data_IF_108204208010
#
_entry.id   IF_108204208010
#
_cell.length_a   1.000
_cell.length_b   1.000
_cell.length_c   1.000
_cell.angle_alpha   90.00
_cell.angle_beta   90.00
_cell.angle_gamma   90.00
#
_symmetry.space_group_name_H-M   'P 1'
#
loop_
_entity.id
_entity.type
_entity.pdbx_description
1 polymer ?
#
# COMPACT_ATOMS: atom_id res chain seq x y z
N UNK A 1 -10.73 -28.94 -3.98
CA UNK A 1 -10.56 -28.16 -5.08
C UNK A 1 -10.96 -29.13 -6.36
N UNK A 2 -11.69 -28.66 -7.46
CA UNK A 2 -11.46 -29.19 -8.97
C UNK A 2 -10.02 -28.73 -9.06
N UNK A 3 -8.85 -29.19 -9.72
CA UNK A 3 -7.35 -29.11 -10.37
C UNK A 3 -7.71 -28.86 -11.93
N UNK A 4 -7.41 -27.84 -12.51
CA UNK A 4 -7.77 -27.30 -13.64
C UNK A 4 -6.84 -28.33 -14.44
N UNK A 5 -7.61 -28.58 -15.72
CA UNK A 5 -6.70 -29.21 -16.82
C UNK A 5 -5.79 -28.35 -17.97
N UNK A 6 -4.92 -28.31 -18.51
CA UNK A 6 -4.54 -27.72 -19.28
C UNK A 6 -5.44 -27.06 -20.73
N UNK A 7 -6.37 -27.90 -20.76
CA UNK A 7 -7.52 -27.18 -22.01
C UNK A 7 -8.51 -26.36 -21.10
N UNK A 8 -8.33 -26.30 -19.80
CA UNK A 8 -9.55 -25.20 -18.96
C UNK A 8 -8.74 -23.99 -19.44
N UNK A 9 -6.86 -23.94 -19.25
CA UNK A 9 -6.34 -23.13 -19.25
C UNK A 9 -7.00 -21.57 -20.65
N UNK A 10 -7.16 -20.51 -19.78
CA UNK A 10 -7.51 -19.65 -20.97
C UNK A 10 -6.81 -19.00 -22.10
N UNK A 11 -5.16 -19.56 -21.54
CA UNK A 11 -3.95 -19.34 -22.82
C UNK A 11 -4.40 -20.44 -23.49
N UNK A 12 -5.00 -21.62 -23.39
CA UNK A 12 -4.88 -22.53 -24.08
C UNK A 12 -6.38 -22.21 -26.10
N UNK A 13 -6.58 -21.00 -26.08
CA UNK A 13 -7.45 -20.53 -26.63
C UNK A 13 -6.58 -19.80 -27.91
N UNK A 14 -5.41 -19.44 -27.39
CA UNK A 14 -4.69 -18.74 -28.02
C UNK A 14 -3.89 -20.03 -28.82
N UNK A 15 -3.20 -20.70 -27.89
CA UNK A 15 -2.13 -21.86 -28.29
C UNK A 15 -2.56 -23.24 -28.98
N UNK A 16 -3.82 -23.61 -28.11
CA UNK A 16 -4.19 -25.11 -28.27
C UNK A 16 -4.97 -25.33 -29.94
N UNK A 17 -5.93 -24.74 -30.75
CA UNK A 17 -6.58 -24.70 -31.42
C UNK A 17 -5.68 -24.82 -32.98
N UNK A 18 -6.13 -25.67 -33.96
CA UNK A 18 -5.11 -26.09 -34.83
C UNK A 18 -6.31 -24.97 -35.43
N UNK A 19 -5.80 -23.82 -36.07
CA UNK A 19 -6.30 -23.01 -36.99
C UNK A 19 -5.35 -21.99 -37.34
N UNK A 20 -5.90 -20.86 -37.77
CA UNK A 20 -5.15 -19.68 -38.73
C UNK A 20 -4.50 -19.15 -37.77
N UNK A 21 -5.59 -18.59 -36.68
CA UNK A 21 -5.41 -17.61 -35.80
C UNK A 21 -4.22 -18.08 -34.47
N UNK A 22 -4.47 -19.63 -33.92
CA UNK A 22 -3.48 -20.00 -33.34
C UNK A 22 -2.00 -20.37 -33.81
N UNK A 23 -2.11 -20.45 -35.22
CA UNK A 23 -1.23 -20.69 -35.93
C UNK A 23 -0.04 -19.45 -35.81
N UNK A 24 -1.11 -18.80 -36.24
CA UNK A 24 -0.49 -17.01 -36.01
C UNK A 24 0.06 -16.14 -34.69
N UNK A 25 -0.13 -16.42 -33.57
CA UNK A 25 0.14 -16.57 -32.62
C UNK A 25 1.27 -17.79 -31.96
N UNK A 26 1.35 -18.56 -32.35
CA UNK A 26 2.32 -20.04 -31.69
C UNK A 26 3.84 -18.99 -32.92
N UNK A 27 3.37 -18.79 -34.28
CA UNK A 27 4.79 -18.27 -35.01
C UNK A 27 4.81 -17.25 -34.24
N UNK A 28 4.04 -15.96 -34.03
CA UNK A 28 4.79 -14.79 -33.49
C UNK A 28 5.24 -15.20 -31.79
N UNK A 29 4.76 -16.08 -30.85
CA UNK A 29 5.62 -16.54 -29.78
C UNK A 29 7.08 -16.87 -30.14
N UNK A 30 7.25 -18.01 -31.47
CA UNK A 30 8.38 -18.23 -32.19
C UNK A 30 9.13 -17.31 -32.51
N UNK A 31 9.06 -16.13 -33.19
CA UNK A 31 9.55 -15.28 -33.46
C UNK A 31 10.44 -14.37 -31.96
N UNK A 32 9.71 -14.86 -30.91
CA UNK A 32 10.47 -13.57 -29.57
C UNK A 32 11.40 -14.93 -28.86
N UNK A 33 11.46 -16.16 -29.68
CA UNK A 33 12.96 -16.93 -28.83
C UNK A 33 12.27 -18.22 -28.28
N UNK A 34 11.45 -18.14 -28.54
CA UNK A 34 10.40 -19.33 -27.40
C UNK A 34 10.00 -20.42 -28.10
N UNK A 35 10.05 -21.61 -27.77
CA UNK A 35 9.88 -23.09 -28.71
C UNK A 35 8.60 -24.15 -28.09
N UNK A 36 7.59 -24.26 -29.09
CA UNK A 36 6.33 -25.26 -28.39
C UNK A 36 6.25 -25.76 -26.84
N UNK A 37 7.43 -26.39 -26.39
CA UNK A 37 8.01 -26.63 -25.20
C UNK A 37 7.56 -25.42 -24.03
N UNK A 38 7.74 -23.90 -24.45
CA UNK A 38 7.87 -23.26 -22.99
C UNK A 38 6.85 -22.95 -23.16
N UNK A 39 5.15 -22.82 -24.10
CA UNK A 39 4.30 -22.71 -23.09
C UNK A 39 2.64 -24.05 -23.41
N UNK A 40 3.18 -25.00 -24.22
CA UNK A 40 2.48 -25.88 -24.13
C UNK A 40 2.04 -26.56 -22.57
N UNK A 41 1.17 -27.00 -22.67
CA UNK A 41 0.77 -27.20 -21.34
C UNK A 41 1.11 -26.79 -20.08
N UNK A 42 1.57 -25.31 -20.04
CA UNK A 42 1.93 -24.83 -18.79
C UNK A 42 1.59 -23.70 -18.75
N UNK A 43 0.96 -23.03 -17.82
CA UNK A 43 0.40 -21.58 -17.07
C UNK A 43 1.20 -20.79 -17.53
N UNK A 44 0.61 -19.37 -18.39
CA UNK A 44 1.41 -17.80 -18.96
C UNK A 44 1.31 -17.37 -17.57
N UNK A 45 1.93 -16.71 -16.80
CA UNK A 45 1.89 -16.21 -16.00
C UNK A 45 2.43 -14.54 -15.92
N UNK A 46 1.50 -13.79 -15.53
CA UNK A 46 1.82 -11.89 -16.31
C UNK A 46 2.57 -12.03 -14.46
N UNK A 47 4.20 -11.21 -15.03
CA UNK A 47 4.94 -10.43 -13.87
C UNK A 47 4.59 -9.17 -14.05
N UNK A 48 3.02 -8.61 -13.43
CA UNK A 48 3.11 -7.15 -13.69
C UNK A 48 3.84 -6.16 -12.66
N UNK A 49 4.65 -5.53 -13.71
CA UNK A 49 5.41 -4.86 -12.80
C UNK A 49 5.38 -3.19 -13.23
N UNK A 50 5.76 -2.70 -11.79
CA UNK A 50 4.78 -1.08 -11.99
C UNK A 50 6.91 -0.11 -11.79
N UNK A 51 7.76 -0.86 -12.25
CA UNK A 51 9.11 -0.42 -12.06
C UNK A 51 9.10 0.94 -13.41
N UNK A 52 9.85 1.79 -13.09
CA UNK A 52 10.54 2.73 -13.54
C UNK A 52 11.69 3.53 -12.89
N UNK A 53 12.59 4.04 -14.29
CA UNK A 53 13.43 4.60 -13.87
C UNK A 53 12.96 6.29 -12.97
N UNK A 54 11.55 6.28 -13.16
CA UNK A 54 11.25 7.72 -12.25
C UNK A 54 10.61 7.46 -11.50
N UNK A 55 10.50 6.02 -10.48
CA UNK A 55 10.14 5.30 -9.31
C UNK A 55 11.21 5.04 -8.21
N UNK A 56 11.69 5.63 -7.40
CA UNK A 56 12.35 5.11 -6.43
C UNK A 56 11.81 4.09 -6.06
N UNK A 57 11.01 4.07 -5.57
CA UNK A 57 10.14 3.32 -4.61
C UNK A 57 9.99 1.58 -5.05
N UNK A 58 10.26 1.50 -6.58
CA UNK A 58 10.00 0.46 -7.60
C UNK A 58 11.39 -0.15 -7.91
N UNK A 59 12.39 1.07 -7.78
CA UNK A 59 13.81 1.02 -9.12
C UNK A 59 14.28 -0.46 -8.87
N UNK A 60 14.29 -1.06 -7.12
CA UNK A 60 14.80 -2.93 -7.53
C UNK A 60 13.62 -3.98 -7.71
N UNK A 61 12.28 -3.07 -8.92
CA UNK A 61 11.33 -4.13 -9.16
C UNK A 61 11.74 -5.18 -10.13
N UNK A 62 12.82 -4.38 -11.42
CA UNK A 62 13.40 -4.74 -12.42
C UNK A 62 13.96 -5.84 -12.00
N UNK A 63 15.11 -6.00 -10.64
CA UNK A 63 15.93 -7.06 -10.31
C UNK A 63 14.56 -8.25 -10.05
N UNK A 64 13.71 -7.51 -9.16
CA UNK A 64 12.96 -8.81 -8.28
C UNK A 64 12.26 -9.72 -9.46
N UNK A 65 11.61 -8.85 -10.79
CA UNK A 65 10.92 -9.76 -11.75
C UNK A 65 11.77 -10.99 -11.97
N UNK A 66 12.87 -10.98 -12.21
CA UNK A 66 13.96 -12.07 -12.54
C UNK A 66 13.90 -13.15 -11.51
N UNK A 67 13.90 -12.96 -10.19
CA UNK A 67 13.52 -13.98 -9.40
C UNK A 67 11.72 -14.34 -9.14
N UNK A 68 10.99 -13.72 -9.80
CA UNK A 68 9.55 -13.57 -9.91
C UNK A 68 9.95 -15.09 -10.63
N UNK A 69 10.62 -14.41 -12.20
CA UNK A 69 10.60 -15.44 -12.99
C UNK A 69 11.34 -16.90 -12.78
N UNK A 70 12.16 -16.84 -12.52
CA UNK A 70 12.81 -18.10 -11.68
C UNK A 70 11.96 -18.93 -10.92
N UNK A 71 11.28 -18.69 -10.16
CA UNK A 71 9.73 -19.03 -9.26
C UNK A 71 8.72 -20.21 -10.58
N UNK A 72 8.49 -19.04 -11.42
CA UNK A 72 7.15 -19.43 -12.32
C UNK A 72 7.75 -20.56 -13.09
N UNK A 73 9.77 -20.15 -13.88
CA UNK A 73 9.90 -21.95 -14.07
C UNK A 73 10.18 -23.10 -13.54
N UNK A 74 10.40 -22.99 -12.19
CA UNK A 74 10.39 -24.12 -10.94
C UNK A 74 9.17 -24.62 -10.85
N UNK A 75 8.14 -24.02 -10.78
CA UNK A 75 6.98 -24.73 -10.83
C UNK A 75 6.37 -25.20 -11.84
N UNK A 76 6.88 -24.68 -13.16
CA UNK A 76 6.38 -25.67 -14.33
C UNK A 76 5.16 -24.19 -15.28
N UNK A 77 5.68 -23.01 -14.74
CA UNK A 77 4.59 -21.95 -15.67
C UNK A 77 5.43 -21.70 -17.17
N UNK A 78 5.58 -20.57 -17.42
CA UNK A 78 5.99 -19.99 -18.26
C UNK A 78 5.65 -18.33 -18.20
N UNK A 79 6.60 -17.80 -17.90
CA UNK A 79 6.23 -16.26 -17.15
C UNK A 79 6.46 -15.03 -18.44
N UNK A 80 5.78 -14.22 -18.60
CA UNK A 80 5.61 -12.94 -19.40
C UNK A 80 5.86 -11.61 -18.27
N UNK A 81 6.75 -10.77 -18.26
CA UNK A 81 6.92 -9.62 -17.78
C UNK A 81 6.15 -8.52 -18.56
N UNK A 82 4.85 -7.77 -17.83
CA UNK A 82 3.75 -6.69 -18.36
C UNK A 82 4.44 -5.76 -17.42
N UNK A 83 4.95 -4.05 -17.81
CA UNK A 83 5.00 -2.92 -17.55
C UNK A 83 3.51 -2.45 -17.75
N UNK A 84 3.32 -1.73 -16.41
CA UNK A 84 2.11 -1.19 -16.40
C UNK A 84 2.46 0.29 -16.38
N UNK A 85 1.29 1.18 -15.74
CA UNK A 85 1.84 2.81 -15.20
C UNK A 85 2.43 2.99 -13.86
N UNK A 86 3.39 3.27 -13.42
CA UNK A 86 4.45 3.56 -12.58
C UNK A 86 3.78 4.88 -11.57
N UNK A 87 3.53 4.33 -10.37
CA UNK A 87 2.68 5.15 -9.60
C UNK A 87 3.76 6.00 -8.43
N UNK A 88 4.71 6.88 -9.06
CA UNK A 88 5.45 7.65 -8.44
C UNK A 88 5.33 8.93 -7.55
N UNK A 89 4.32 8.63 -6.48
CA UNK A 89 3.96 9.93 -5.89
C UNK A 89 4.85 11.00 -5.86
N UNK A 90 5.85 11.39 -5.60
CA UNK A 90 6.97 12.09 -5.74
C UNK A 90 6.97 13.30 -6.71
N UNK A 91 6.77 12.25 -8.03
CA UNK A 91 7.37 12.91 -9.58
C UNK A 91 5.75 13.33 -10.07
N UNK A 92 4.68 12.51 -10.40
CA UNK A 92 3.23 12.44 -10.79
C UNK A 92 2.61 13.74 -10.19
N UNK A 93 2.22 14.74 -11.42
CA UNK A 93 0.96 15.87 -10.94
C UNK A 93 -0.07 15.75 -11.88
N UNK A 94 -1.08 16.18 -11.33
CA UNK A 94 -1.60 17.08 -10.48
C UNK A 94 -1.21 16.79 -9.20
N UNK A 95 -1.56 15.04 -9.14
CA UNK A 95 -1.14 13.95 -7.74
C UNK A 95 -1.75 12.56 -8.29
N UNK A 96 -1.04 11.79 -8.12
CA UNK A 96 -0.74 10.51 -8.47
C UNK A 96 -2.29 9.56 -8.22
N UNK A 97 -2.83 10.28 -7.14
CA UNK A 97 -4.09 9.65 -6.56
C UNK A 97 -5.27 9.78 -7.94
N UNK A 98 -5.15 10.59 -8.91
CA UNK A 98 -5.93 10.99 -10.04
C UNK A 98 -5.91 9.91 -11.06
N UNK A 99 -4.45 9.07 -11.17
CA UNK A 99 -3.99 7.91 -12.22
C UNK A 99 -4.48 6.82 -11.78
N UNK A 100 -4.42 6.49 -10.28
CA UNK A 100 -4.79 5.24 -9.50
C UNK A 100 -6.12 4.04 -10.49
N UNK A 101 -7.06 5.15 -10.69
CA UNK A 101 -8.01 4.38 -11.51
C UNK A 101 -7.63 4.03 -13.08
N UNK A 102 -6.72 4.65 -13.40
CA UNK A 102 -6.54 4.89 -14.90
C UNK A 102 -5.45 3.33 -15.34
N UNK A 103 -4.74 3.64 -13.36
CA UNK A 103 -3.74 2.24 -13.80
C UNK A 103 -4.52 1.00 -13.56
N UNK A 104 -5.65 1.28 -12.87
CA UNK A 104 -6.47 -0.33 -12.39
C UNK A 104 -7.41 -0.44 -13.63
N UNK A 105 -7.59 0.47 -14.46
CA UNK A 105 -8.43 -0.33 -15.89
C UNK A 105 -7.03 -0.78 -16.97
N UNK A 106 -5.72 -0.14 -16.93
CA UNK A 106 -5.13 -0.65 -17.59
C UNK A 106 -4.56 -2.24 -17.15
N UNK A 107 -4.69 -2.15 -16.06
CA UNK A 107 -3.89 -3.87 -15.27
C UNK A 107 -4.94 -4.88 -15.54
N UNK A 108 -6.57 -4.20 -15.24
CA UNK A 108 -7.45 -5.12 -16.17
C UNK A 108 -7.47 -5.65 -17.38
N UNK A 109 -7.54 -4.84 -18.30
CA UNK A 109 -7.45 -4.70 -19.57
C UNK A 109 -5.92 -5.57 -20.19
N UNK A 110 -5.25 -5.49 -19.81
CA UNK A 110 -3.39 -6.18 -19.79
C UNK A 110 -3.84 -7.62 -19.45
N UNK A 111 -4.82 -7.97 -18.47
CA UNK A 111 -4.84 -9.13 -17.87
C UNK A 111 -5.79 -9.92 -18.87
N UNK A 112 -6.78 -8.90 -19.45
CA UNK A 112 -7.85 -9.35 -20.33
C UNK A 112 -7.90 -10.05 -21.40
N UNK A 113 -6.68 -9.46 -21.99
CA UNK A 113 -6.21 -9.00 -23.70
C UNK A 113 -5.24 -9.70 -24.01
N UNK A 114 -5.12 -10.25 -22.99
CA UNK A 114 -3.64 -11.49 -23.33
C UNK A 114 -3.92 -13.06 -23.10
N UNK A 115 -2.91 -13.88 -23.90
CA UNK A 115 -3.20 -14.78 -22.96
C UNK A 115 -2.46 -15.35 -21.36
N UNK A 116 -2.72 -14.89 -20.37
CA UNK A 116 -2.70 -14.70 -18.99
C UNK A 116 -3.42 -15.66 -18.17
N UNK A 117 -2.71 -16.68 -17.78
CA UNK A 117 -3.98 -17.30 -16.67
C UNK A 117 -3.68 -17.18 -15.18
N UNK A 118 -2.64 -16.62 -15.08
CA UNK A 118 -2.45 -16.03 -13.71
C UNK A 118 -1.36 -14.96 -13.43
N UNK A 119 -1.42 -14.23 -12.28
CA UNK A 119 -0.11 -12.94 -12.08
C UNK A 119 0.20 -12.76 -11.15
N UNK A 120 1.27 -12.47 -10.80
CA UNK A 120 2.47 -11.59 -9.92
C UNK A 120 1.96 -10.11 -9.92
N UNK A 121 1.64 -9.48 -9.35
CA UNK A 121 1.46 -8.19 -9.12
C UNK A 121 2.57 -7.24 -8.07
N UNK A 122 3.53 -6.29 -8.69
CA UNK A 122 4.64 -6.40 -8.34
C UNK A 122 4.53 -4.51 -7.89
N UNK A 123 4.20 -4.10 -6.77
CA UNK A 123 4.11 -3.22 -6.30
C UNK A 123 4.51 -2.65 -4.82
N UNK A 124 3.94 -0.99 -4.45
CA UNK A 124 4.01 -1.11 -2.95
C UNK A 124 4.37 0.58 -2.83
N UNK A 125 4.38 1.45 -3.53
CA UNK A 125 4.28 2.98 -3.67
C UNK A 125 2.83 3.36 -4.06
N UNK A 126 2.47 4.35 -2.74
CA UNK A 126 1.51 4.90 -2.12
C UNK A 126 -0.15 3.91 -3.21
N UNK A 127 -0.47 4.41 -4.28
CA UNK A 127 -1.67 4.25 -5.38
C UNK A 127 -0.99 2.88 -6.21
N UNK A 128 -0.07 2.62 -6.46
CA UNK A 128 0.00 1.19 -7.40
C UNK A 128 -0.54 -0.32 -6.48
N UNK A 129 -0.41 -0.42 -5.04
CA UNK A 129 -0.66 -1.63 -4.70
C UNK A 129 -2.21 -1.38 -4.70
N UNK A 130 -3.89 -0.08 -4.43
CA UNK A 130 -5.08 -0.28 -4.49
C UNK A 130 -5.04 -0.35 -6.56
N UNK A 131 -4.18 0.40 -7.16
CA UNK A 131 -4.50 0.24 -8.50
C UNK A 131 -4.41 -1.52 -9.13
N UNK A 132 -3.11 -1.97 -8.83
CA UNK A 132 -2.76 -3.14 -9.05
C UNK A 132 -3.80 -4.08 -8.55
N UNK A 133 -4.66 -4.29 -7.39
CA UNK A 133 -5.36 -5.29 -6.82
C UNK A 133 -6.70 -5.21 -7.45
N UNK A 134 -6.83 -3.63 -7.47
CA UNK A 134 -8.85 -3.50 -8.21
C UNK A 134 -8.93 -3.92 -9.95
N UNK A 135 -7.68 -3.75 -10.46
CA UNK A 135 -7.80 -4.09 -12.22
C UNK A 135 -7.60 -5.71 -11.62
N UNK A 136 -6.54 -6.59 -11.23
CA UNK A 136 -6.53 -7.77 -11.20
C UNK A 136 -8.12 -8.15 -10.41
N UNK A 137 -8.22 -7.86 -9.84
CA UNK A 137 -9.74 -8.37 -8.62
C UNK A 137 -10.93 -8.33 -9.78
N UNK A 138 -10.77 -7.01 -10.69
CA UNK A 138 -12.03 -6.67 -11.52
C UNK A 138 -11.66 -7.72 -12.72
N UNK A 139 -10.78 -8.42 -13.07
CA UNK A 139 -10.01 -9.55 -14.44
C UNK A 139 -10.71 -10.81 -13.61
N UNK A 140 -10.34 -11.04 -12.67
CA UNK A 140 -11.05 -12.20 -11.76
C UNK A 140 -10.21 -13.57 -11.75
N UNK A 141 -8.71 -13.58 -12.41
CA UNK A 141 -7.91 -14.40 -12.70
C UNK A 141 -7.15 -15.09 -11.45
N UNK A 142 -6.55 -15.60 -11.25
CA UNK A 142 -5.52 -16.07 -9.86
C UNK A 142 -4.46 -15.03 -9.79
N UNK A 143 -4.40 -14.59 -8.86
CA UNK A 143 -3.24 -13.29 -8.61
C UNK A 143 -2.63 -13.62 -6.92
N UNK A 144 -1.09 -13.25 -7.18
CA UNK A 144 -0.56 -12.86 -6.45
C UNK A 144 0.34 -11.61 -5.73
N UNK A 145 0.00 -10.64 -4.89
CA UNK A 145 0.37 -9.15 -4.84
C UNK A 145 1.83 -9.50 -4.25
N UNK A 146 2.61 -8.68 -4.74
CA UNK A 146 4.56 -8.97 -4.26
C UNK A 146 4.60 -7.89 -4.04
N UNK A 147 4.66 -7.36 -2.47
CA UNK A 147 4.80 -5.82 -1.95
C UNK A 147 6.46 -5.66 -2.40
N UNK A 148 6.61 -4.59 -2.58
CA UNK A 148 7.66 -4.02 -2.98
C UNK A 148 8.97 -3.40 -1.66
N UNK A 149 7.95 -3.63 -0.72
CA UNK A 149 9.08 -3.46 0.70
C UNK A 149 9.33 -1.96 1.02
N UNK A 150 9.67 -1.89 2.65
CA UNK A 150 10.48 -0.23 2.86
C UNK A 150 11.65 -0.08 2.18
N UNK A 151 12.07 0.77 2.44
CA UNK A 151 13.10 1.30 2.95
C UNK A 151 14.05 0.83 4.14
N UNK A 152 15.19 1.11 4.05
CA UNK A 152 15.90 1.17 5.56
C UNK A 152 15.42 2.37 6.46
N UNK A 153 16.04 2.43 7.54
CA UNK A 153 15.65 3.25 8.14
C UNK A 153 16.77 4.53 7.69
N UNK A 154 16.19 5.42 7.81
CA UNK A 154 17.55 7.05 7.36
C UNK A 154 18.33 7.43 8.51
N UNK A 155 19.30 8.15 8.64
CA UNK A 155 19.64 8.75 9.47
C UNK A 155 20.44 10.04 9.05
N UNK A 156 20.61 11.41 9.73
CA UNK A 156 21.50 12.07 9.48
C UNK A 156 21.99 12.31 11.12
N UNK A 157 23.66 12.16 10.93
CA UNK A 157 24.22 12.93 11.89
C UNK A 157 23.80 12.17 13.60
N UNK A 158 23.66 10.59 13.11
CA UNK A 158 23.35 9.86 14.14
C UNK A 158 22.17 9.60 14.49
N UNK A 159 20.89 10.15 14.32
CA UNK A 159 19.77 10.59 14.42
C UNK A 159 19.00 9.96 13.61
N UNK A 160 18.27 8.82 13.18
CA UNK A 160 16.72 8.15 13.46
C UNK A 160 16.67 8.96 12.24
N UNK A 161 15.82 9.26 10.97
CA UNK A 161 14.97 9.79 10.23
C UNK A 161 13.87 8.60 9.71
N UNK A 162 12.95 9.56 9.14
CA UNK A 162 11.19 8.34 8.74
C UNK A 162 11.18 9.49 7.98
N UNK A 163 10.70 8.68 6.43
CA UNK A 163 10.08 9.22 5.49
C UNK A 163 8.85 9.92 5.91
N UNK A 164 8.70 11.19 5.69
CA UNK A 164 7.37 12.23 5.40
C UNK A 164 7.21 12.62 6.83
N UNK A 165 7.65 11.90 7.95
CA UNK A 165 7.37 12.72 9.21
C UNK A 165 8.41 13.81 9.43
N UNK A 166 9.95 13.06 9.45
CA UNK A 166 10.90 14.36 9.53
C UNK A 166 10.83 14.99 8.64
N UNK A 167 10.55 14.78 7.12
CA UNK A 167 10.83 16.39 6.14
C UNK A 167 9.25 17.43 6.57
N UNK A 168 8.86 16.74 7.47
CA UNK A 168 7.92 18.01 8.05
C UNK A 168 8.52 19.04 8.75
N UNK A 169 8.58 18.29 9.67
CA UNK A 169 9.46 18.43 11.00
C UNK A 169 10.70 19.27 10.72
N UNK A 170 11.61 18.41 9.67
CA UNK A 170 12.92 19.55 9.45
C UNK A 170 12.72 20.67 7.99
N UNK A 171 11.77 20.70 7.62
CA UNK A 171 10.94 21.68 6.74
C UNK A 171 10.90 23.03 7.99
N UNK A 172 9.70 22.74 8.97
CA UNK A 172 9.10 24.04 9.89
C UNK A 172 10.41 24.07 10.34
N UNK A 173 11.52 23.75 10.99
CA UNK A 173 12.47 23.93 11.60
C UNK A 173 14.04 24.82 10.94
N UNK A 174 13.69 24.68 9.42
CA UNK A 174 14.29 25.65 8.34
C UNK A 174 13.61 26.57 8.13
N UNK A 175 12.30 26.29 8.30
CA UNK A 175 11.41 27.83 7.93
C UNK A 175 11.79 28.97 9.20
N UNK A 176 11.54 28.35 10.43
CA UNK A 176 12.31 28.94 11.72
C UNK A 176 13.63 29.89 11.54
N UNK A 177 14.40 28.76 10.78
CA UNK A 177 15.91 29.15 10.60
C UNK A 177 17.00 28.48 11.52
N UNK A 178 16.52 27.58 12.04
CA UNK A 178 17.09 26.67 12.86
C UNK A 178 18.47 25.41 12.71
N UNK A 179 18.05 25.21 10.91
CA UNK A 179 18.60 24.37 9.89
C UNK A 179 19.84 25.16 9.21
N UNK A 180 21.07 25.49 8.99
CA UNK A 180 22.18 25.75 7.72
C UNK A 180 21.42 24.95 6.59
N UNK A 181 22.04 25.69 5.46
CA UNK A 181 22.01 24.97 4.23
C UNK A 181 22.83 23.67 4.07
N UNK A 182 23.62 23.10 4.91
CA UNK A 182 25.08 21.92 4.81
C UNK A 182 23.57 21.10 5.63
N UNK A 183 22.66 21.41 6.78
CA UNK A 183 22.23 20.71 7.35
C UNK A 183 20.99 20.20 6.44
N UNK A 184 20.64 21.12 6.31
CA UNK A 184 19.52 20.25 5.09
C UNK A 184 19.79 19.84 3.91
N UNK A 185 20.50 19.63 3.49
CA UNK A 185 21.30 18.69 2.17
C UNK A 185 21.70 17.08 2.89
N UNK A 186 22.62 17.36 3.68
CA UNK A 186 22.51 16.24 4.84
C UNK A 186 21.37 15.29 5.37
N UNK A 187 19.86 16.15 5.59
CA UNK A 187 19.19 15.60 5.90
C UNK A 187 18.21 14.77 4.47
N UNK A 188 18.68 15.79 3.61
CA UNK A 188 18.19 15.24 2.14
C UNK A 188 18.76 13.65 2.04
N UNK A 189 20.05 13.96 1.97
CA UNK A 189 20.84 12.50 1.79
C UNK A 189 20.68 11.49 2.62
N UNK A 190 20.65 11.87 4.10
CA UNK A 190 19.94 11.07 4.72
C UNK A 190 18.70 10.22 4.91
N UNK A 191 17.96 11.05 4.57
CA UNK A 191 16.46 10.30 4.56
C UNK A 191 16.15 9.21 3.69
N UNK A 192 16.55 9.33 2.65
CA UNK A 192 15.77 7.99 1.77
C UNK A 192 17.00 7.23 0.61
N UNK A 193 18.05 6.49 1.68
CA UNK A 193 19.42 5.64 1.80
C UNK A 193 19.35 4.43 0.99
N UNK A 194 18.19 3.98 0.70
CA UNK A 194 17.83 2.70 0.09
C UNK A 194 16.77 3.08 -0.93
N UNK A 195 16.84 1.96 -1.89
CA UNK A 195 15.44 1.25 -2.41
C UNK A 195 14.47 0.55 -1.98
N UNK A 196 13.19 1.27 -1.96
CA UNK A 196 12.20 1.07 -1.52
C UNK A 196 11.08 1.76 -1.03
N UNK A 197 9.70 1.40 -0.62
CA UNK A 197 8.92 2.10 -0.47
C UNK A 197 8.81 3.19 0.96
N UNK A 198 8.42 4.72 1.28
CA UNK A 198 8.55 4.87 2.59
C UNK A 198 8.42 4.51 3.72
N UNK A 199 9.33 4.30 4.95
CA UNK A 199 9.41 3.66 5.66
C UNK A 199 9.10 3.80 7.34
N UNK A 200 8.26 4.14 7.29
CA UNK A 200 6.80 4.90 8.31
C UNK A 200 6.14 3.92 7.88
N UNK A 201 4.63 3.86 9.07
CA UNK A 201 3.43 3.36 8.53
C UNK A 201 2.81 4.77 8.04
N UNK A 202 2.95 5.35 6.68
CA UNK A 202 2.32 6.17 5.75
C UNK A 202 1.66 5.15 4.89
N UNK A 203 1.27 5.88 3.90
CA UNK A 203 0.21 4.50 2.58
C UNK A 203 0.61 3.73 2.41
N UNK A 204 2.14 3.59 1.52
CA UNK A 204 2.49 2.54 1.23
C UNK A 204 2.62 1.24 1.97
N UNK A 205 3.17 1.83 3.11
CA UNK A 205 3.58 0.41 4.15
C UNK A 205 2.03 -0.08 4.53
N UNK A 206 1.22 0.68 5.06
CA UNK A 206 -0.32 0.76 5.15
C UNK A 206 -0.74 -0.33 4.22
N UNK A 207 -1.05 0.13 3.02
CA UNK A 207 -1.42 -0.83 1.81
C UNK A 207 -0.93 -1.89 1.54
N UNK A 208 0.48 -2.35 1.78
CA UNK A 208 0.85 -3.26 1.86
C UNK A 208 0.47 -4.11 2.79
N UNK A 209 0.68 -3.59 4.24
CA UNK A 209 -0.18 -4.09 5.25
C UNK A 209 -1.37 -5.24 4.95
N UNK A 210 -2.19 -4.27 4.76
CA UNK A 210 -3.94 -4.41 4.02
C UNK A 210 -4.05 -5.63 3.00
N UNK A 211 -3.03 -5.41 1.83
CA UNK A 211 -3.17 -6.71 1.24
C UNK A 211 -2.66 -8.15 2.32
N UNK A 212 -1.35 -7.93 2.54
CA UNK A 212 -1.33 -8.99 3.54
C UNK A 212 -2.23 -9.47 4.47
N UNK A 213 -2.79 -8.84 5.22
CA UNK A 213 -4.00 -8.97 6.36
C UNK A 213 -5.07 -9.37 5.35
N UNK A 214 -5.54 -8.93 4.53
CA UNK A 214 -6.06 -9.38 3.55
C UNK A 214 -6.46 -10.51 2.90
N UNK A 215 -5.08 -11.01 3.33
CA UNK A 215 -4.32 -12.69 2.87
C UNK A 215 -3.74 -12.84 1.08
N UNK A 216 -3.79 -11.70 0.10
CA UNK A 216 -3.38 -11.28 -0.87
C UNK A 216 -1.91 -11.56 -1.23
N UNK A 217 -1.02 -11.70 0.11
CA UNK A 217 0.38 -11.89 -0.08
C UNK A 217 0.65 -13.06 0.47
N UNK A 218 1.78 -13.84 0.42
CA UNK A 218 2.30 -14.54 0.84
C UNK A 218 2.67 -13.96 2.64
N UNK A 219 2.65 -14.94 3.60
CA UNK A 219 2.56 -14.68 5.01
C UNK A 219 3.45 -14.00 5.53
N UNK A 220 3.28 -12.29 5.62
CA UNK A 220 4.39 -11.54 6.24
C UNK A 220 5.15 -10.81 5.15
N UNK A 221 4.99 -11.83 4.09
CA UNK A 221 5.76 -10.41 2.66
C UNK A 221 5.77 -9.02 2.95
N UNK A 222 4.56 -8.07 3.33
CA UNK A 222 4.23 -6.96 3.57
C UNK A 222 5.18 -6.21 4.75
N UNK A 223 6.22 -6.38 5.53
CA UNK A 223 6.97 -6.13 6.24
C UNK A 223 8.57 -6.22 6.18
N UNK A 224 8.75 -7.43 5.20
CA UNK A 224 10.24 -7.82 4.82
C UNK A 224 10.68 -5.80 4.17
N UNK A 225 11.74 -5.57 4.56
CA UNK A 225 12.19 -4.62 4.06
C UNK A 225 12.82 -4.93 2.64
N UNK A 226 12.78 -3.56 1.44
CA UNK A 226 13.26 -3.94 -0.18
C UNK A 226 14.32 -4.22 -0.24
N UNK A 227 15.62 -4.22 1.11
CA UNK A 227 17.08 -4.09 0.68
C UNK A 227 17.22 -5.67 0.94
N UNK A 228 16.48 -6.21 2.03
CA UNK A 228 16.80 -7.17 2.58
C UNK A 228 17.08 -8.93 1.23
N UNK A 229 17.62 -9.58 1.69
CA UNK A 229 18.22 -10.28 1.34
C UNK A 229 16.76 -11.86 0.91
N UNK A 230 15.51 -11.64 1.60
CA UNK A 230 14.58 -12.22 2.05
C UNK A 230 13.83 -12.00 1.06
N UNK A 231 13.91 -11.04 0.95
CA UNK A 231 12.87 -10.34 -0.51
C UNK A 231 13.03 -10.50 -2.05
N UNK A 232 14.14 -11.69 -2.05
CA UNK A 232 14.51 -12.15 -2.82
C UNK A 232 14.06 -13.47 -3.26
N UNK A 233 14.25 -14.10 -2.01
CA UNK A 233 13.34 -15.13 -1.87
C UNK A 233 11.96 -15.18 -1.87
N UNK A 234 11.14 -14.45 -1.09
CA UNK A 234 9.83 -14.24 -1.69
C UNK A 234 9.42 -13.92 -2.70
N UNK A 235 10.16 -13.45 -3.69
CA UNK A 235 9.57 -12.69 -5.41
C UNK A 235 9.84 -14.65 -5.94
N UNK A 236 11.01 -15.09 -5.54
CA UNK A 236 11.06 -16.77 -6.30
C UNK A 236 9.57 -17.10 -5.63
N UNK A 237 9.37 -17.41 -4.36
CA UNK A 237 7.72 -17.79 -3.75
C UNK A 237 7.06 -17.34 -4.05
N UNK A 238 7.06 -16.35 -4.60
CA UNK A 238 5.82 -15.78 -4.96
C UNK A 238 5.81 -16.59 -6.13
N UNK A 239 6.29 -16.63 -7.52
CA UNK A 239 6.84 -16.86 -8.51
C UNK A 239 5.83 -18.24 -8.71
N UNK A 240 6.60 -19.36 -7.64
CA UNK A 240 5.89 -20.90 -7.36
C UNK A 240 4.84 -20.87 -7.71
N UNK A 241 4.28 -20.05 -6.25
CA UNK A 241 3.00 -19.99 -5.72
C UNK A 241 2.09 -20.03 -6.95
N UNK A 242 1.73 -18.37 -7.65
CA UNK A 242 1.03 -18.51 -8.63
C UNK A 242 0.47 -19.69 -9.76
N UNK A 243 1.87 -20.21 -9.79
CA UNK A 243 1.20 -21.51 -10.74
C UNK A 243 0.44 -22.20 -10.54
N UNK A 244 0.85 -22.77 -8.59
CA UNK A 244 0.19 -23.43 -8.28
C UNK A 244 -1.29 -22.81 -8.05
N UNK A 245 -1.31 -21.72 -8.18
CA UNK A 245 -2.69 -21.03 -8.01
C UNK A 245 -4.22 -20.98 -9.01
N UNK A 246 -3.07 -21.41 -10.00
CA UNK A 246 -3.99 -21.19 -11.39
C UNK A 246 -4.00 -22.89 -11.50
N UNK A 247 -3.38 -23.63 -11.55
CA UNK A 247 -4.05 -25.34 -11.17
C UNK A 247 -5.22 -25.47 -10.09
N UNK A 248 -4.88 -24.39 -9.22
CA UNK A 248 -5.68 -25.01 -7.92
C UNK A 248 -7.29 -24.21 -8.26
N UNK A 249 -7.67 -23.24 -9.42
CA UNK A 249 -8.12 -21.91 -9.56
C UNK A 249 -8.70 -21.26 -8.50
N UNK A 250 -7.47 -20.92 -7.57
CA UNK A 250 -7.87 -19.63 -6.37
C UNK A 250 -7.80 -18.46 -6.85
N UNK A 251 -9.21 -18.52 -7.38
CA UNK A 251 -9.22 -16.71 -7.78
C UNK A 251 -9.86 -16.24 -7.08
N UNK A 252 -9.61 -14.47 -6.84
CA UNK A 252 -9.49 -13.53 -6.25
C UNK A 252 -10.97 -13.54 -5.02
N UNK A 253 -12.61 -13.94 -5.80
CA UNK A 253 -13.67 -13.89 -5.27
C UNK A 253 -13.39 -15.35 -4.29
N UNK A 254 -12.40 -16.10 -4.16
CA UNK A 254 -12.36 -17.63 -3.09
C UNK A 254 -11.54 -16.66 -1.77
N UNK A 255 -10.97 -15.55 -2.16
CA UNK A 255 -10.08 -14.89 -1.40
C UNK A 255 -10.99 -13.31 -0.60
N UNK A 256 -11.30 -13.04 -1.30
CA UNK A 256 -12.07 -11.24 -0.84
C UNK A 256 -13.34 -11.46 -0.72
N UNK A 257 -13.86 -11.50 0.37
CA UNK A 257 -14.92 -11.83 1.20
C UNK A 257 -15.28 -10.77 2.21
N UNK A 258 -16.65 -11.12 2.77
CA UNK A 258 -16.47 -10.01 3.82
C UNK A 258 -15.88 -10.35 4.91
N UNK A 259 -15.73 -11.67 5.67
CA UNK A 259 -14.80 -11.61 6.31
C UNK A 259 -13.18 -11.13 6.52
N UNK A 260 -12.71 -11.73 4.94
CA UNK A 260 -11.31 -10.82 4.88
C UNK A 260 -11.43 -9.93 4.92
N UNK A 261 -12.48 -8.76 4.32
CA UNK A 261 -12.38 -7.65 3.86
C UNK A 261 -12.50 -7.07 5.45
N UNK A 262 -12.70 -7.80 6.44
CA UNK A 262 -13.29 -6.79 7.76
C UNK A 262 -11.75 -7.29 8.60
N UNK A 263 -11.08 -8.39 8.19
CA UNK A 263 -9.35 -8.35 8.62
C UNK A 263 -8.57 -7.49 8.42
N UNK A 264 -8.67 -7.49 6.72
CA UNK A 264 -7.99 -6.23 6.33
C UNK A 264 -8.49 -5.00 7.19
N UNK A 265 -9.43 -4.53 7.59
CA UNK A 265 -9.72 -2.98 8.17
C UNK A 265 -9.34 -3.41 9.58
N UNK A 266 -9.33 -4.36 10.38
CA UNK A 266 -8.94 -5.03 11.61
C UNK A 266 -7.51 -4.20 11.59
N UNK A 267 -6.50 -5.11 10.33
CA UNK A 267 -5.09 -4.67 10.55
C UNK A 267 -4.84 -3.36 9.93
N UNK A 268 -5.37 -2.55 8.92
CA UNK A 268 -5.54 -1.28 8.62
C UNK A 268 -5.84 -0.20 10.31
N UNK A 269 -6.34 -0.54 10.91
CA UNK A 269 -6.55 0.19 12.21
C UNK A 269 -5.54 -0.56 13.35
N UNK A 270 -5.16 -1.39 13.47
CA UNK A 270 -3.83 -1.76 14.05
C UNK A 270 -2.67 -1.30 14.22
N UNK A 271 -2.63 -1.22 12.58
CA UNK A 271 -0.97 -1.02 12.38
C UNK A 271 -1.02 1.14 12.14
N UNK A 272 -2.12 1.56 12.84
CA UNK A 272 -1.75 2.78 12.77
C UNK A 272 -2.25 3.31 10.95
N UNK A 273 -2.78 3.09 10.61
CA UNK A 273 -2.98 3.29 9.05
C UNK A 273 -3.21 4.78 8.50
N UNK A 274 -2.33 5.10 7.12
CA UNK A 274 -2.86 6.43 6.58
C UNK A 274 -4.33 6.60 6.46
N UNK A 275 -4.76 7.70 6.47
CA UNK A 275 -6.00 7.82 5.99
C UNK A 275 -6.22 7.50 5.01
N UNK A 276 -5.53 7.52 3.59
CA UNK A 276 -5.74 7.24 2.41
C UNK A 276 -6.15 5.74 2.18
N UNK A 277 -5.95 4.87 3.40
CA UNK A 277 -6.93 3.95 3.39
C UNK A 277 -7.93 3.28 3.45
N UNK A 278 -8.79 4.46 3.74
CA UNK A 278 -10.30 4.57 3.76
C UNK A 278 -10.68 4.14 2.40
N UNK A 279 -10.02 5.18 1.46
CA UNK A 279 -10.44 5.50 0.35
C UNK A 279 -9.88 4.24 -0.72
N UNK A 280 -9.22 3.91 -0.73
CA UNK A 280 -8.29 2.47 -1.06
C UNK A 280 -9.16 1.07 -0.91
N UNK A 281 -9.41 1.20 0.43
CA UNK A 281 -10.37 -0.15 1.05
C UNK A 281 -11.56 -0.40 0.45
N UNK A 282 -12.00 1.20 0.61
CA UNK A 282 -13.69 0.69 -0.19
C UNK A 282 -13.79 0.37 -1.59
N UNK A 283 -12.77 1.05 -2.19
CA UNK A 283 -12.50 0.93 -3.92
C UNK A 283 -12.32 -0.18 -3.77
N UNK A 284 -11.22 -0.97 -3.28
CA UNK A 284 -10.89 -2.46 -3.81
C UNK A 284 -12.29 -3.28 -3.28
N UNK A 285 -12.77 -3.01 -1.76
CA UNK A 285 -13.55 -4.23 -1.36
C UNK A 285 -15.28 -4.02 -2.90
N UNK A 286 -15.58 -2.76 -3.27
CA UNK A 286 -16.68 -2.71 -4.53
C UNK A 286 -16.04 -3.46 -5.22
N UNK A 287 -14.80 -3.53 -5.73
CA UNK A 287 -14.12 -3.97 -7.32
C UNK A 287 -14.49 -5.59 -7.02
N UNK A 288 -14.51 -6.20 -5.70
CA UNK A 288 -15.00 -7.29 -5.36
C UNK A 288 -16.36 -7.66 -5.34
N UNK A 289 -17.28 -6.99 -5.25
CA UNK A 289 -18.40 -6.82 -4.60
C UNK A 289 -18.93 -6.73 -3.63
N UNK A 290 -18.08 -6.58 -2.60
CA UNK A 290 -18.13 -6.23 -0.96
C UNK A 290 -18.66 -4.56 -0.44
N UNK A 291 -19.79 -4.49 0.01
CA UNK A 291 -20.23 -3.14 0.14
C UNK A 291 -19.62 -2.67 1.66
N UNK A 292 -18.25 -2.21 1.41
CA UNK A 292 -17.86 -1.53 2.89
C UNK A 292 -18.01 -0.26 2.62
N UNK A 293 -18.64 0.30 3.90
CA UNK A 293 -19.15 1.54 4.02
C UNK A 293 -17.97 2.47 5.37
N UNK A 294 -18.14 3.66 5.09
CA UNK A 294 -17.34 4.33 6.26
C UNK A 294 -18.01 4.01 7.37
N UNK A 295 -19.25 4.04 7.57
CA UNK A 295 -19.65 3.57 9.15
C UNK A 295 -19.19 2.58 9.49
N UNK A 296 -19.02 0.94 8.99
CA UNK A 296 -17.95 0.27 9.22
C UNK A 296 -16.99 0.55 9.74
N UNK A 297 -16.25 0.84 8.81
CA UNK A 297 -14.93 1.49 8.96
C UNK A 297 -14.71 1.89 10.90
N UNK A 298 -15.43 2.95 10.61
CA UNK A 298 -15.79 3.75 12.29
C UNK A 298 -15.77 2.59 13.56
N UNK A 299 -16.76 1.57 12.97
CA UNK A 299 -17.33 0.80 14.07
C UNK A 299 -15.99 -0.35 14.16
N UNK A 300 -15.32 -0.84 12.98
CA UNK A 300 -14.13 -1.79 13.24
C UNK A 300 -12.62 -0.81 14.34
N UNK A 301 -12.83 -0.10 13.82
CA UNK A 301 -11.90 1.35 14.15
C UNK A 301 -12.13 1.79 15.89
N UNK A 302 -13.99 1.99 16.82
CA UNK A 302 -13.42 2.21 17.89
C UNK A 302 -13.13 0.81 18.79
N UNK A 303 -13.06 -0.55 17.94
CA UNK A 303 -13.25 -1.67 18.76
C UNK A 303 -11.67 -1.85 18.51
N UNK A 304 -10.55 -1.49 17.76
CA UNK A 304 -9.45 -1.89 17.12
C UNK A 304 -8.01 -1.33 17.71
N UNK A 305 -7.13 -1.46 18.57
CA UNK A 305 -6.29 -0.31 19.35
C UNK A 305 -5.14 -0.56 18.18
N UNK A 306 -4.19 0.65 18.02
CA UNK A 306 -3.20 0.66 17.57
C UNK A 306 -1.86 0.21 18.72
N UNK A 307 -1.51 -0.73 17.73
CA UNK A 307 -0.16 -1.83 18.79
C UNK A 307 0.98 -1.18 17.89
N UNK A 308 0.58 -1.21 16.27
CA UNK A 308 2.06 -0.77 15.71
C UNK A 308 2.38 0.15 16.45
N UNK A 309 3.57 0.55 16.92
CA UNK A 309 4.57 1.69 17.64
C UNK A 309 5.73 1.75 16.27
N UNK A 310 4.77 2.42 15.24
CA UNK A 310 5.55 3.03 14.17
C UNK A 310 4.99 4.14 14.18
N UNK A 311 5.72 5.52 13.63
CA UNK A 311 5.98 6.46 12.82
C UNK A 311 4.76 6.56 12.07
N UNK A 312 3.81 7.61 11.75
CA UNK A 312 4.03 8.87 12.67
C UNK A 312 2.50 8.39 13.95
N UNK A 313 2.05 7.39 14.39
CA UNK A 313 1.56 6.91 15.54
C UNK A 313 2.60 6.84 16.50
N UNK A 314 3.12 6.08 16.23
CA UNK A 314 4.82 5.76 17.13
C UNK A 314 5.71 7.22 17.40
N UNK A 315 6.80 6.67 17.92
CA UNK A 315 7.61 7.91 18.51
C UNK A 315 9.02 7.69 18.13
N UNK A 316 9.64 6.26 17.75
CA UNK A 316 10.62 5.83 17.98
C UNK A 316 11.25 5.05 16.39
N UNK A 317 10.35 4.06 15.85
CA UNK A 317 10.44 3.09 15.08
C UNK A 317 9.74 3.11 13.60
N UNK A 318 10.19 2.74 12.87
CA UNK A 318 10.09 2.59 11.80
C UNK A 318 10.42 1.12 11.62
N UNK A 319 9.81 1.09 9.95
CA UNK A 319 9.27 -0.37 9.08
C UNK A 319 10.26 -1.42 9.40
N UNK A 320 11.86 -1.12 9.39
CA UNK A 320 12.91 -2.33 9.53
C UNK A 320 12.76 -2.65 11.18
N UNK A 321 12.30 -1.33 12.20
CA UNK A 321 11.95 -2.28 13.39
C UNK A 321 10.61 -3.31 13.78
N UNK A 322 9.83 -2.99 13.00
CA UNK A 322 9.12 -4.00 12.90
C UNK A 322 8.82 -4.81 12.29
N UNK A 323 9.93 -5.41 11.08
CA UNK A 323 9.94 -6.68 10.71
C UNK A 323 10.97 -7.06 11.58
N UNK A 324 11.62 -6.88 12.42
CA UNK A 324 12.68 -7.57 13.19
C UNK A 324 11.84 -7.83 14.60
N UNK A 325 11.11 -7.29 14.93
CA UNK A 325 9.93 -7.07 15.97
C UNK A 325 9.22 -8.86 15.51
N UNK A 326 9.00 -9.33 14.52
CA UNK A 326 8.07 -10.24 13.96
C UNK A 326 6.84 -9.77 13.09
N UNK A 327 7.13 -8.65 12.31
CA UNK A 327 6.47 -8.21 11.26
C UNK A 327 4.64 -8.25 11.59
N UNK A 328 4.29 -8.37 10.87
CA UNK A 328 2.75 -8.56 10.24
C UNK A 328 2.10 -9.52 10.72
N UNK A 329 2.81 -11.17 10.76
CA UNK A 329 2.37 -12.27 11.10
C UNK A 329 2.13 -11.95 13.07
N UNK A 330 3.43 -11.07 13.72
CA UNK A 330 3.64 -10.82 14.84
C UNK A 330 2.46 -10.07 15.27
N UNK A 331 2.19 -9.03 14.91
CA UNK A 331 0.77 -8.48 14.88
C UNK A 331 -0.66 -8.93 14.78
N UNK A 332 -0.71 -10.14 14.19
CA UNK A 332 -2.07 -10.64 13.82
C UNK A 332 -2.14 -11.83 14.86
N UNK A 333 -1.33 -12.05 15.19
CA UNK A 333 -1.55 -12.77 16.53
C UNK A 333 -1.48 -11.90 17.42
N UNK A 334 -1.35 -11.03 18.12
CA UNK A 334 -1.50 -9.58 18.71
C UNK A 334 -3.06 -9.58 18.82
N UNK A 335 -3.65 -9.43 17.67
CA UNK A 335 -4.90 -9.35 17.27
C UNK A 335 -5.71 -10.32 17.69
N UNK A 336 -5.55 -11.33 17.95
CA UNK A 336 -6.14 -12.45 18.27
C UNK A 336 -7.81 -13.02 17.94
N UNK A 337 -8.81 -12.63 18.54
CA UNK A 337 -10.16 -12.92 18.08
C UNK A 337 -10.54 -11.69 17.43
N UNK A 338 -9.93 -10.91 17.13
CA UNK A 338 -10.20 -9.99 16.44
C UNK A 338 -9.74 -10.11 14.71
N UNK A 339 -9.56 -11.07 14.47
CA UNK A 339 -9.45 -11.51 12.96
C UNK A 339 -10.05 -12.80 13.04
N UNK A 340 -11.08 -12.84 12.12
CA UNK A 340 -11.11 -14.46 11.42
C UNK A 340 -10.53 -15.24 10.84
N UNK A 341 -9.39 -15.62 11.75
CA UNK A 341 -8.61 -16.98 11.14
C UNK A 341 -9.10 -18.34 10.47
N UNK A 342 -10.36 -17.94 9.80
CA UNK A 342 -10.66 -19.01 9.15
C UNK A 342 -10.58 -19.00 7.61
N UNK A 343 -10.57 -17.38 7.42
CA UNK A 343 -10.30 -17.13 6.07
C UNK A 343 -9.42 -17.41 5.21
N UNK A 344 -9.30 -17.99 3.96
CA UNK A 344 -9.06 -18.40 2.81
C UNK A 344 -7.33 -17.78 2.21
N UNK A 345 -6.37 -17.59 2.56
CA UNK A 345 -5.24 -16.71 1.83
C UNK A 345 -5.16 -17.36 0.36
N UNK A 346 -3.96 -16.26 -0.35
CA UNK A 346 -3.41 -16.74 -1.58
C UNK A 346 -2.48 -18.02 -1.70
N UNK A 347 -2.01 -18.58 -0.28
CA UNK A 347 -1.36 -19.62 -0.15
C UNK A 347 -2.22 -21.41 -0.04
N UNK A 348 -3.85 -20.76 -0.07
CA UNK A 348 -4.63 -21.77 -0.19
C UNK A 348 -5.28 -22.50 1.27
N UNK A 349 -4.18 -21.90 2.36
CA UNK A 349 -4.68 -22.38 3.90
C UNK A 349 -5.45 -21.05 4.32
N UNK A 350 -5.54 -20.99 5.17
CA UNK A 350 -6.09 -20.04 6.25
C UNK A 350 -5.33 -19.19 6.93
N UNK A 351 -6.34 -18.40 7.69
CA UNK A 351 -5.09 -17.04 8.23
C UNK A 351 -4.72 -17.78 9.14
N UNK A 352 -5.18 -18.51 10.12
CA UNK A 352 -5.26 -19.32 11.38
C UNK A 352 -3.67 -20.17 11.19
N UNK A 353 -3.53 -21.15 9.77
CA UNK A 353 -2.14 -21.74 9.62
C UNK A 353 -1.11 -20.69 9.25
N UNK A 354 -1.74 -19.41 8.32
CA UNK A 354 -0.29 -19.00 8.03
C UNK A 354 0.13 -17.86 9.03
N UNK A 355 -0.23 -17.75 9.92
CA UNK A 355 0.38 -16.58 11.67
C UNK A 355 0.85 -17.98 12.22
N UNK A 356 -0.11 -19.28 12.29
CA UNK A 356 0.54 -20.48 13.69
C UNK A 356 2.37 -20.08 13.73
N UNK A 357 2.90 -20.55 14.52
CA UNK A 357 4.09 -20.23 15.42
C UNK A 357 5.22 -18.81 15.02
N UNK A 358 4.12 -17.38 14.38
CA UNK A 358 5.18 -16.10 14.45
C UNK A 358 4.98 -15.58 15.95
N UNK A 359 5.86 -15.36 16.33
CA UNK A 359 6.44 -14.82 17.34
C UNK A 359 7.00 -13.24 17.69
N UNK A 360 6.26 -12.58 18.83
CA UNK A 360 6.38 -10.83 19.04
C UNK A 360 7.67 -11.28 19.51
N UNK A 361 9.04 -10.23 18.68
CA UNK A 361 10.29 -10.73 19.79
C UNK A 361 10.50 -9.37 20.26
N UNK A 362 9.31 -8.23 19.88
CA UNK A 362 9.93 -6.88 20.86
C UNK A 362 8.47 -5.89 20.84
N UNK A 363 8.04 -6.17 21.55
CA UNK A 363 6.64 -5.82 22.56
C UNK A 363 6.46 -4.12 22.52
N UNK A 364 7.79 -3.73 22.36
CA UNK A 364 7.67 -2.20 22.28
C UNK A 364 7.27 -1.32 20.99
N UNK A 365 7.86 -2.68 20.20
CA UNK A 365 7.79 -2.14 18.49
C UNK A 365 5.80 -2.81 17.81
N UNK A 366 5.83 -4.13 18.59
CA UNK A 366 4.57 -4.28 18.31
C UNK A 366 3.95 -4.47 20.08
N UNK A 367 3.33 -3.48 20.23
CA UNK A 367 2.42 -3.84 21.41
C UNK A 367 1.44 -4.63 22.29
N UNK A 368 1.67 -4.74 23.11
CA UNK A 368 -0.15 -6.26 23.37
C UNK A 368 -1.54 -5.02 23.43
N UNK A 369 -2.19 -5.77 23.47
CA UNK A 369 -3.52 -5.10 23.49
C UNK A 369 -4.00 -4.39 25.15
N UNK A 370 -3.10 -4.46 25.69
CA UNK A 370 -3.39 -4.31 27.22
C UNK A 370 -2.68 -3.28 27.52
N UNK A 371 -1.39 -2.94 26.59
CA UNK A 371 -0.73 -1.60 26.53
C UNK A 371 -0.16 -0.95 25.10
N UNK A 372 -1.37 -0.82 24.29
CA UNK A 372 -1.53 -0.38 22.80
C UNK A 372 -0.33 0.67 22.75
N UNK A 373 -0.85 1.31 21.70
CA UNK A 373 -0.01 2.98 21.37
C UNK A 373 -1.44 3.96 21.44
N UNK A 374 -2.79 3.64 21.30
CA UNK A 374 -3.42 4.39 20.89
C UNK A 374 -4.79 3.21 21.47
N UNK A 375 -5.89 2.92 22.34
CA UNK A 375 -6.97 2.65 22.76
C UNK A 375 -7.36 2.26 21.48
N UNK A 376 -8.02 3.16 20.72
CA UNK A 376 -8.84 3.04 19.89
C UNK A 376 -8.63 2.69 18.63
N UNK A 377 -9.08 2.90 17.49
CA UNK A 377 -8.88 2.69 16.38
C UNK A 377 -7.87 4.08 15.73
N UNK A 378 -6.73 3.75 14.65
CA UNK A 378 -6.26 5.51 13.89
C UNK A 378 -7.37 6.46 13.49
N UNK A 379 -8.63 6.05 12.97
CA UNK A 379 -9.31 7.10 12.06
C UNK A 379 -10.34 7.38 12.85
N UNK A 380 -11.05 8.05 13.01
CA UNK A 380 -12.56 8.25 12.72
C UNK A 380 -13.11 8.88 12.16
N UNK A 381 -14.41 9.02 11.92
CA UNK A 381 -15.36 9.63 11.12
C UNK A 381 -16.14 10.52 11.69
N UNK A 382 -15.94 11.83 11.49
CA UNK A 382 -16.59 12.88 11.63
C UNK A 382 -17.96 13.39 10.80
N UNK A 383 -19.03 13.40 11.56
CA UNK A 383 -20.60 13.96 10.25
C UNK A 383 -20.83 15.45 11.24
N UNK A 384 -21.45 16.26 10.59
CA UNK A 384 -21.80 17.25 11.27
C UNK A 384 -22.00 18.26 9.56
N UNK A 385 -23.08 19.20 9.97
CA UNK A 385 -23.23 20.50 8.56
C UNK A 385 -22.18 20.65 7.51
N UNK A 386 -20.87 20.74 8.05
CA UNK A 386 -20.17 20.84 7.08
C UNK A 386 -19.49 19.12 6.73
N UNK A 387 -19.60 17.87 6.76
CA UNK A 387 -19.44 16.92 6.45
C UNK A 387 -20.19 16.16 6.32
N UNK A 388 -21.81 16.44 5.73
CA UNK A 388 -22.64 15.42 5.87
C UNK A 388 -22.71 14.15 5.48
N UNK A 389 -21.52 13.94 4.37
CA UNK A 389 -21.07 12.66 3.92
C UNK A 389 -20.04 12.06 5.01
N UNK A 390 -19.42 12.38 5.44
CA UNK A 390 -18.73 12.05 6.89
C UNK A 390 -17.18 12.99 6.20
N UNK A 391 -16.31 12.59 7.26
CA UNK A 391 -15.07 13.40 6.84
C UNK A 391 -13.97 12.47 7.75
N UNK A 392 -12.47 11.94 7.57
CA UNK A 392 -11.69 11.64 7.97
C UNK A 392 -10.94 12.10 9.01
N UNK A 393 -10.48 12.13 10.13
CA UNK A 393 -9.33 12.49 10.91
C UNK A 393 -8.58 11.26 11.51
N UNK A 394 -7.49 11.66 12.06
CA UNK A 394 -6.36 10.61 12.59
C UNK A 394 -5.85 10.92 14.31
N UNK A 395 -6.89 10.60 15.30
CA UNK A 395 -6.76 11.06 16.52
C UNK A 395 -5.33 10.47 16.70
N UNK A 396 -5.13 9.18 16.58
CA UNK A 396 -3.51 8.83 17.24
C UNK A 396 -2.57 9.69 16.67
N UNK A 397 -3.00 10.86 16.08
CA UNK A 397 -1.68 11.94 15.46
C UNK A 397 -1.93 13.03 15.89
N UNK A 398 -2.79 12.87 16.87
CA UNK A 398 -3.22 14.80 17.29
C UNK A 398 -2.97 14.79 19.01
N UNK A 399 -2.80 16.00 19.15
CA UNK A 399 -2.38 16.34 20.44
C UNK A 399 -3.85 16.23 21.17
N UNK A 400 -4.27 16.09 22.42
CA UNK A 400 -5.27 15.78 23.18
C UNK A 400 -6.22 17.01 22.95
N UNK A 401 -5.65 17.54 23.27
CA UNK A 401 -6.08 19.44 23.65
C UNK A 401 -6.97 19.49 22.32
N UNK A 402 -7.05 18.99 20.61
CA UNK A 402 -7.85 19.69 19.73
C UNK A 402 -8.23 18.44 19.40
N UNK A 403 -8.17 17.87 19.89
CA UNK A 403 -10.40 16.64 19.81
C UNK A 403 -11.17 17.37 20.10
N UNK A 404 -11.59 18.02 20.86
CA UNK A 404 -12.53 19.12 21.24
C UNK A 404 -11.93 20.61 21.28
N UNK A 405 -11.93 21.75 20.03
CA UNK A 405 -11.81 22.38 19.32
C UNK A 405 -12.76 23.37 18.94
N UNK A 406 -12.79 24.63 19.48
CA UNK A 406 -14.00 25.43 18.36
C UNK A 406 -12.80 26.70 18.48
N UNK A 407 -12.82 27.62 17.04
CA UNK A 407 -12.07 28.46 16.81
C UNK A 407 -13.01 29.50 15.51
N UNK A 408 -12.10 30.45 15.06
CA UNK A 408 -13.09 31.33 13.84
C UNK A 408 -12.04 30.23 12.99
N UNK A 409 -12.80 30.52 11.76
CA UNK A 409 -12.48 29.50 10.16
C UNK A 409 -11.71 30.62 9.67
N UNK A 410 -10.67 30.11 9.29
CA UNK A 410 -9.62 30.94 8.01
C UNK A 410 -9.66 29.89 6.57
N UNK A 411 -10.16 30.46 6.02
CA UNK A 411 -10.47 29.97 4.42
C UNK A 411 -9.64 30.03 3.26
N UNK A 412 -9.32 29.33 2.73
CA UNK A 412 -8.11 29.60 1.50
C UNK A 412 -9.31 28.55 0.22
N UNK A 413 -9.37 29.34 -0.75
CA UNK A 413 -10.25 28.56 -1.86
C UNK A 413 -8.93 27.62 -2.85
N UNK A 414 -8.22 28.26 -2.66
CA UNK A 414 -7.14 27.31 -3.73
C UNK A 414 -5.69 27.40 -2.69
N UNK A 415 -4.79 26.46 -3.27
CA UNK A 415 -3.17 26.20 -2.50
C UNK A 415 -2.61 27.16 -2.48
N UNK A 416 -2.70 28.27 -3.92
CA UNK A 416 -1.81 29.70 -4.24
C UNK A 416 -2.36 30.33 -2.73
N UNK A 417 -4.01 30.81 -2.73
CA UNK A 417 -4.23 31.90 -1.73
C UNK A 417 -4.00 31.07 0.05
N UNK A 418 -3.69 29.82 0.14
CA UNK A 418 -3.35 29.22 1.30
C UNK A 418 -1.90 29.30 1.37
N UNK A 419 -1.53 29.35 0.60
CA UNK A 419 0.43 29.83 0.75
C UNK A 419 0.40 30.96 0.90
N UNK A 420 -0.08 31.58 0.62
CA UNK A 420 -0.16 33.20 0.79
C UNK A 420 -0.48 33.65 2.38
N UNK A 421 -1.60 33.02 2.83
CA UNK A 421 -2.15 33.02 4.16
C UNK A 421 -0.78 32.09 4.95
N UNK A 422 -0.43 31.47 5.14
CA UNK A 422 0.62 30.62 5.72
C UNK A 422 2.42 31.52 5.70
N UNK A 423 2.55 32.02 4.46
CA UNK A 423 3.90 32.61 4.72
C UNK A 423 3.85 34.19 4.97
N UNK A 424 2.58 34.39 5.00
CA UNK A 424 2.91 36.08 5.69
C UNK A 424 3.30 36.08 7.43
N UNK A 425 4.04 36.25 7.41
CA UNK A 425 4.96 36.40 8.75
C UNK A 425 4.05 37.60 9.84
N UNK A 426 3.07 38.28 9.41
CA UNK A 426 2.12 39.36 10.20
C UNK A 426 0.65 39.22 9.75
N UNK A 427 0.12 38.16 9.33
CA UNK A 427 -1.41 37.42 9.15
C UNK A 427 -1.75 37.58 10.40
N UNK A 428 -3.21 37.93 10.30
CA UNK A 428 -3.54 38.11 11.68
C UNK A 428 -4.17 36.96 12.10
N UNK A 429 -3.57 35.68 12.90
CA UNK A 429 -3.73 34.05 12.69
C UNK A 429 -3.30 33.96 14.37
N UNK A 430 -3.94 33.62 15.52
CA UNK A 430 -3.71 32.75 16.56
C UNK A 430 -3.86 31.06 16.54
N UNK A 431 -3.15 30.53 17.65
CA UNK A 431 -3.62 29.14 17.73
C UNK A 431 -4.94 28.83 17.54
N UNK A 432 -5.92 29.21 18.27
CA UNK A 432 -7.07 28.88 18.25
C UNK A 432 -7.89 28.94 16.69
N UNK A 433 -7.43 29.59 15.24
CA UNK A 433 -8.13 29.87 14.12
C UNK A 433 -8.16 28.39 14.06
N UNK A 434 -8.92 28.09 13.40
CA UNK A 434 -8.82 26.72 12.38
C UNK A 434 -8.82 26.96 10.35
N UNK A 435 -7.70 26.40 9.66
CA UNK A 435 -7.58 26.65 8.56
C UNK A 435 -8.55 25.92 7.81
N UNK A 436 -9.09 25.95 6.64
CA UNK A 436 -9.98 25.37 6.06
C UNK A 436 -9.85 25.64 4.44
N UNK A 437 -8.87 24.83 3.50
CA UNK A 437 -8.76 24.30 2.19
C UNK A 437 -9.90 23.78 1.49
N UNK A 438 -10.21 24.78 0.54
CA UNK A 438 -11.94 24.24 0.00
C UNK A 438 -10.91 23.79 -1.07
N UNK A 439 -11.66 23.28 -2.41
CA UNK A 439 -11.49 23.08 -3.97
C UNK A 439 -10.03 22.19 -4.17
N UNK A 440 -9.94 21.16 -2.99
CA UNK A 440 -8.74 20.39 -3.02
C UNK A 440 -9.61 18.65 -3.34
N UNK A 441 -10.50 18.44 -3.31
CA UNK A 441 -11.39 17.35 -3.59
C UNK A 441 -10.36 16.67 -4.73
N UNK A 442 -11.59 15.30 -5.22
CA UNK A 442 -11.38 14.94 -6.37
C UNK A 442 -11.62 15.89 -7.66
N UNK A 443 -12.79 16.15 -7.95
CA UNK A 443 -12.82 17.45 -8.76
C UNK A 443 -12.27 18.79 -8.36
N UNK A 444 -12.12 19.45 -7.57
CA UNK A 444 -11.67 20.62 -7.22
C UNK A 444 -10.37 20.91 -7.51
N UNK A 445 -9.49 19.90 -7.50
CA UNK A 445 -8.18 19.93 -6.82
C UNK A 445 -7.39 19.72 -8.03
N UNK A 446 -7.49 18.97 -9.36
CA UNK A 446 -8.37 17.93 -9.29
C UNK A 446 -7.46 16.67 -8.97
N UNK A 447 -8.10 15.39 -9.18
CA UNK A 447 -6.76 13.86 -7.90
C UNK A 447 -7.50 13.89 -6.94
N UNK A 448 -7.93 14.88 -5.85
CA UNK A 448 -7.49 14.80 -4.32
C UNK A 448 -6.03 15.20 -4.26
N UNK A 449 -5.53 16.22 -4.17
CA UNK A 449 -3.95 15.75 -4.00
C UNK A 449 -3.83 16.18 -2.40
N UNK A 450 -3.03 15.41 -1.78
CA UNK A 450 -2.82 15.51 -0.38
C UNK A 450 -2.09 17.26 0.29
N UNK A 451 -2.86 17.69 -0.10
CA UNK A 451 -2.54 19.02 0.43
C UNK A 451 -3.59 19.47 2.32
N UNK A 452 -4.05 18.59 2.42
CA UNK A 452 -4.24 18.25 3.90
C UNK A 452 -3.80 18.60 5.24
N UNK A 453 -2.48 18.39 5.09
CA UNK A 453 -1.58 18.40 5.86
C UNK A 453 -0.84 20.16 5.81
N UNK A 454 -1.79 21.31 6.48
CA UNK A 454 -1.71 22.46 5.79
C UNK A 454 0.03 22.75 6.90
N UNK A 455 1.15 23.61 5.97
CA UNK A 455 2.20 23.79 6.93
C UNK A 455 2.36 24.39 8.07
N UNK A 456 2.81 24.63 9.29
CA UNK A 456 2.39 25.70 10.44
C UNK A 456 2.30 27.32 9.90
N UNK A 457 1.83 27.67 9.89
CA UNK A 457 1.70 29.57 9.75
C UNK A 457 2.97 30.25 10.05
N UNK A 458 4.13 30.95 9.24
CA UNK A 458 4.86 31.93 9.80
C UNK A 458 4.54 32.34 10.89
N UNK A 459 3.96 33.31 10.94
CA UNK A 459 2.94 34.08 11.69
C UNK A 459 3.16 33.47 13.08
N UNK A 460 2.90 31.78 13.50
CA UNK A 460 2.77 30.97 14.65
C UNK A 460 3.87 30.45 14.83
N UNK A 461 4.68 30.08 13.93
CA UNK A 461 6.35 30.37 14.14
C UNK A 461 6.93 31.35 14.93
N UNK A 462 6.88 32.11 14.80
CA UNK A 462 7.85 33.41 15.09
C UNK A 462 7.25 33.68 16.48
N UNK A 463 5.89 33.17 17.00
CA UNK A 463 5.21 33.41 18.31
C UNK A 463 5.48 31.74 19.31
N UNK A 464 6.45 31.54 18.59
CA UNK A 464 6.77 29.39 19.46
C UNK A 464 6.23 28.84 19.56
N UNK A 465 5.19 28.58 18.27
CA UNK A 465 4.02 27.61 18.62
C UNK A 465 4.53 26.48 17.72
#
# INVERSE_FOLDING_TARGET
MMIKKKEDLRSARWFAPDDLRSMGHRSRAMQMGLDQADWEGKPIIAIINTWSDLSPCHHHLRDRAEFVKKGIYQAGGMPVEMPVHSFSEQFLKPTSMLYRNMGAFEVEETLRSHPIDGAVLMGGCDKSTPALIMGATSMGLPFIYMPAGAMLRGNYAGEKLGSGTDVWKYWDERRAGNISKEQWYGVQGGIARSYGTCMTMGTASTMMSIADGWGLTLPGSSSIPAPDASHKRMATDCGRRIVEMVWEDLTPDKIINEASTRNAVTVAMATGCSTNAIIHLIAMARRAGVNLTLDQLDEIGRTTPVIANIRPSGKEYLMEDFFYAGGLRALMVELGDKLDLTVTTVTGKTLGECVKGAKNYNSDVIRTLDNPVYHEGSLAVLKGNLAPDGAVIKPAAMEPKFQKHRGPAIVANSYSELKEIINDENYPITADHILVLRNAGPKGGPGMPEWGMIPMPKALLKQGH
#
